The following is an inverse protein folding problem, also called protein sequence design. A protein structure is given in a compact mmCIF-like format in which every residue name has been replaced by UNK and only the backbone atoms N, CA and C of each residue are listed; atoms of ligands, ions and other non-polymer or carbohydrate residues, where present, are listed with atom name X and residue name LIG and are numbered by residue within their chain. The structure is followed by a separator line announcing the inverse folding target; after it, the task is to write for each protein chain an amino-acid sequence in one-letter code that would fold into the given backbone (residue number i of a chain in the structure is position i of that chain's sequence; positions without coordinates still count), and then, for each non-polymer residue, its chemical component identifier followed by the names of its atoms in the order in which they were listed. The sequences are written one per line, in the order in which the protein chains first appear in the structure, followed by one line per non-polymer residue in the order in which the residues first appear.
data_IF_495255751740
#
_entry.id   IF_495255751740
#
_cell.length_a   1.000
_cell.length_b   1.000
_cell.length_c   1.000
_cell.angle_alpha   90.00
_cell.angle_beta   90.00
_cell.angle_gamma   90.00
#
_symmetry.space_group_name_H-M   'P 1'
#
loop_
_entity.id
_entity.type
_entity.pdbx_description
1 polymer ?
#
# COMPACT_ATOMS: atom_id res chain seq x y z
N UNK A 1 0.14 -11.06 13.14
CA UNK A 1 -1.44 -10.60 13.59
C UNK A 1 -1.86 -11.32 12.52
N UNK A 2 -3.19 -11.36 12.11
CA UNK A 2 -3.83 -12.00 10.96
C UNK A 2 -3.92 -10.76 9.97
N UNK A 3 -4.30 -11.37 8.81
CA UNK A 3 -4.68 -9.85 7.89
C UNK A 3 -6.16 -9.10 8.22
N UNK A 4 -5.95 -7.92 7.88
CA UNK A 4 -7.58 -7.15 7.93
C UNK A 4 -8.45 -7.89 7.62
N UNK A 5 -10.11 -8.19 7.42
CA UNK A 5 -11.12 -8.60 7.17
C UNK A 5 -11.15 -8.24 5.50
N UNK A 6 -11.48 -9.76 4.63
CA UNK A 6 -11.11 -9.41 3.23
C UNK A 6 -10.85 -11.07 2.79
N UNK A 7 -11.25 -10.95 1.74
CA UNK A 7 -10.46 -11.97 0.81
C UNK A 7 -9.09 -11.76 -0.06
N UNK A 8 -8.04 -12.60 -0.33
CA UNK A 8 -7.16 -12.37 -1.32
C UNK A 8 -8.08 -12.43 -2.37
N UNK A 9 -7.47 -11.43 -3.66
CA UNK A 9 -7.59 -11.01 -5.08
C UNK A 9 -7.10 -10.53 -6.04
N UNK A 10 -6.72 -11.43 -7.06
CA UNK A 10 -6.30 -10.68 -8.11
C UNK A 10 -6.74 -9.88 -8.63
N UNK A 11 -6.09 -8.33 -9.25
CA UNK A 11 -7.16 -7.21 -9.31
C UNK A 11 -5.98 -6.99 -11.08
N UNK A 12 -6.53 -6.55 -11.66
CA UNK A 12 -6.35 -5.82 -12.86
C UNK A 12 -5.08 -4.58 -12.70
N UNK A 13 -4.33 -4.07 -13.49
CA UNK A 13 -3.25 -2.74 -13.47
C UNK A 13 -4.62 -1.96 -13.50
N UNK A 14 -5.99 -1.86 -13.89
CA UNK A 14 -7.01 -1.04 -14.56
C UNK A 14 -8.17 -0.60 -13.27
N UNK A 15 -7.81 -1.56 -11.99
CA UNK A 15 -8.62 -2.03 -10.77
C UNK A 15 -7.64 -0.94 -9.89
N UNK A 16 -6.50 -1.20 -10.09
CA UNK A 16 -5.42 -0.29 -8.60
C UNK A 16 -5.19 0.94 -9.54
N UNK A 17 -5.18 1.30 -10.31
CA UNK A 17 -4.78 2.71 -10.67
C UNK A 17 -6.08 3.39 -10.50
N UNK A 18 -5.95 3.61 -9.19
CA UNK A 18 -7.04 4.77 -8.50
C UNK A 18 -6.63 4.97 -7.38
N UNK A 19 -7.10 5.98 -6.26
CA UNK A 19 -7.09 6.68 -5.47
C UNK A 19 -7.27 5.86 -4.16
N UNK A 20 -6.47 5.61 -3.13
CA UNK A 20 -6.51 4.60 -1.79
C UNK A 20 -6.19 5.30 -1.20
N UNK A 21 -7.28 5.37 0.21
CA UNK A 21 -7.31 6.05 1.02
C UNK A 21 -6.77 5.26 2.74
N UNK A 22 -6.46 5.88 3.50
CA UNK A 22 -6.29 5.02 4.74
C UNK A 22 -6.89 5.63 5.78
N UNK A 23 -7.26 5.37 6.82
CA UNK A 23 -7.99 5.73 8.63
C UNK A 23 -8.05 6.69 8.51
N UNK A 24 -6.59 7.59 8.41
CA UNK A 24 -6.67 8.95 8.59
C UNK A 24 -6.62 10.09 7.53
N UNK A 25 -6.78 9.67 6.32
CA UNK A 25 -7.25 10.20 5.26
C UNK A 25 -5.88 11.11 4.51
N UNK A 26 -4.96 10.27 4.81
CA UNK A 26 -3.86 9.80 3.59
C UNK A 26 -4.30 9.30 2.37
N UNK A 27 -3.33 9.39 1.42
CA UNK A 27 -4.04 9.48 0.28
C UNK A 27 -2.60 8.53 -0.59
N UNK A 28 -3.15 7.68 -1.28
CA UNK A 28 -2.21 7.02 -2.62
C UNK A 28 -2.56 6.79 -3.97
N UNK A 29 -2.60 7.78 -4.91
CA UNK A 29 -3.18 7.62 -6.01
C UNK A 29 -2.05 6.71 -7.31
N UNK A 30 -2.48 5.71 -7.36
CA UNK A 30 -1.38 4.81 -8.36
C UNK A 30 -2.39 5.19 -9.71
N UNK A 31 -1.21 5.59 -10.67
CA UNK A 31 -2.09 6.31 -11.98
C UNK A 31 -1.37 5.02 -13.20
N UNK A 32 -2.02 4.60 -14.40
CA UNK A 32 -2.04 3.90 -15.14
C UNK A 32 -0.41 3.85 -15.96
N UNK A 33 -0.25 5.30 -16.05
CA UNK A 33 1.42 5.75 -16.33
C UNK A 33 2.51 4.88 -15.59
N UNK A 34 2.11 4.28 -14.41
CA UNK A 34 3.48 3.80 -13.62
C UNK A 34 3.76 3.80 -12.56
N UNK A 35 2.82 5.13 -12.59
CA UNK A 35 3.47 6.84 -11.39
C UNK A 35 2.55 6.93 -10.35
N UNK A 36 2.92 7.39 -9.23
CA UNK A 36 1.84 7.42 -7.87
C UNK A 36 2.29 8.77 -7.36
N UNK A 37 1.19 9.47 -6.40
CA UNK A 37 1.35 10.42 -5.90
C UNK A 37 1.08 9.72 -4.29
N UNK A 38 1.24 10.36 -3.23
CA UNK A 38 1.22 9.82 -2.24
C UNK A 38 1.50 11.05 -1.27
N UNK A 39 -0.23 11.55 -0.06
CA UNK A 39 0.34 12.44 0.13
C UNK A 39 -0.54 11.90 1.84
N UNK A 40 0.56 11.46 3.15
CA UNK A 40 -0.10 11.39 4.46
C UNK A 40 -0.24 10.07 4.38
N UNK A 41 0.02 8.87 3.34
CA UNK A 41 -0.84 7.77 3.79
C UNK A 41 0.02 6.71 4.85
N UNK A 42 -0.15 6.13 5.12
CA UNK A 42 0.70 5.07 5.93
C UNK A 42 1.31 4.44 5.05
N UNK A 43 2.65 3.87 5.52
CA UNK A 43 3.42 2.71 4.53
C UNK A 43 4.23 2.06 5.13
N UNK A 44 4.83 1.03 4.87
CA UNK A 44 5.26 0.23 6.34
C UNK A 44 7.04 0.17 5.10
N UNK A 45 8.18 1.18 5.79
CA UNK A 45 9.55 1.58 5.19
C UNK A 45 9.87 0.45 6.38
N UNK A 46 10.18 0.41 7.91
CA UNK A 46 10.51 -0.64 8.41
C UNK A 46 9.42 -0.80 9.72
N UNK A 47 9.86 -1.87 10.45
CA UNK A 47 9.03 -2.39 11.62
C UNK A 47 9.51 -1.07 12.93
N UNK A 48 10.46 -0.15 12.69
CA UNK A 48 10.52 0.81 13.66
C UNK A 48 10.50 2.45 13.12
N UNK A 49 10.21 2.29 11.61
CA UNK A 49 9.33 3.77 10.70
C UNK A 49 8.52 3.58 10.12
N UNK A 50 7.48 3.24 10.74
CA UNK A 50 6.03 3.13 10.79
C UNK A 50 5.43 4.63 10.68
N UNK A 51 5.60 5.00 9.08
CA UNK A 51 5.45 6.46 9.20
C UNK A 51 4.40 6.72 7.65
N UNK A 52 3.75 8.13 7.90
CA UNK A 52 2.85 8.42 6.94
C UNK A 52 4.02 9.18 5.79
N UNK A 53 3.84 8.46 4.48
CA UNK A 53 4.39 8.83 3.58
C UNK A 53 3.65 10.28 2.60
N UNK A 54 4.73 10.75 2.26
CA UNK A 54 4.34 12.03 1.18
C UNK A 54 5.16 11.73 -0.18
N UNK A 55 4.77 12.23 -1.02
CA UNK A 55 6.40 12.19 -2.65
C UNK A 55 5.60 11.35 -3.91
N UNK A 56 6.25 11.58 -4.97
CA UNK A 56 5.65 10.76 -6.02
C UNK A 56 7.00 10.00 -6.22
N UNK A 57 6.49 8.67 -7.25
CA UNK A 57 7.22 7.78 -7.81
C UNK A 57 7.05 7.04 -8.34
N UNK A 58 7.71 5.43 -8.92
CA UNK A 58 7.08 4.85 -9.66
C UNK A 58 6.17 3.53 -9.24
N UNK A 59 4.99 3.06 -9.32
CA UNK A 59 4.86 1.48 -8.60
C UNK A 59 4.65 0.26 -9.80
N UNK A 60 4.61 -0.61 -8.92
CA UNK A 60 4.54 -2.29 -9.87
C UNK A 60 3.60 -3.20 -9.35
N UNK A 61 3.00 -3.92 -9.97
CA UNK A 61 2.02 -4.69 -9.39
C UNK A 61 2.77 -6.48 -9.98
N UNK A 62 2.74 -6.85 -8.79
CA UNK A 62 2.91 -8.84 -8.92
C UNK A 62 1.48 -8.98 -8.62
N UNK A 63 1.98 -10.32 -8.97
CA UNK A 63 0.95 -11.11 -8.74
C UNK A 63 1.16 -12.69 -8.09
N UNK A 64 0.79 -13.46 -7.28
CA UNK A 64 0.25 -15.12 -7.54
C UNK A 64 -0.99 -15.73 -7.94
N UNK A 65 -1.10 -17.29 -7.61
CA UNK A 65 -2.48 -17.38 -8.56
C UNK A 65 -3.81 -16.64 -7.45
N UNK A 66 -3.36 -16.41 -6.46
CA UNK A 66 -4.91 -15.92 -5.57
C UNK A 66 -5.29 -14.04 -5.20
N UNK A 67 -3.72 -13.72 -5.49
CA UNK A 67 -3.30 -12.11 -4.87
C UNK A 67 -2.62 -11.47 -5.66
N UNK A 68 -2.92 -10.16 -5.66
CA UNK A 68 -1.79 -9.44 -6.19
C UNK A 68 -1.36 -8.55 -5.19
N UNK A 69 0.08 -8.28 -5.42
CA UNK A 69 0.94 -7.28 -4.77
C UNK A 69 0.85 -5.94 -5.60
N UNK A 70 1.18 -4.94 -4.36
CA UNK A 70 1.53 -3.70 -4.98
C UNK A 70 2.80 -2.81 -4.43
N UNK A 71 3.61 -2.66 -5.30
CA UNK A 71 5.13 -2.05 -4.40
C UNK A 71 5.01 -0.91 -4.77
N UNK A 72 5.39 -0.29 -4.18
CA UNK A 72 5.69 1.20 -4.72
C UNK A 72 7.28 1.97 -4.39
N UNK A 73 7.80 2.36 -5.05
CA UNK A 73 9.35 3.15 -4.77
C UNK A 73 9.16 4.80 -5.14
N UNK A 74 9.82 5.44 -3.64
CA UNK A 74 9.64 7.02 -4.21
C UNK A 74 10.69 7.65 -4.81
N UNK A 75 10.47 8.86 -5.44
CA UNK A 75 11.79 8.85 -6.40
C UNK A 75 12.67 10.22 -5.67
N UNK A 76 12.51 10.47 -4.15
CA UNK A 76 12.98 10.92 -2.96
C UNK A 76 13.82 9.76 -2.18
N UNK A 77 14.84 9.71 -2.39
CA UNK A 77 16.10 8.68 -1.81
C UNK A 77 15.48 8.66 0.22
N UNK A 78 15.76 7.54 0.52
CA UNK A 78 15.87 7.58 2.12
C UNK A 78 16.87 8.14 2.62
N UNK A 79 16.93 9.36 3.35
CA UNK A 79 18.56 9.45 3.80
C UNK A 79 19.20 8.96 4.62
N UNK A 80 18.83 7.78 4.69
CA UNK A 80 20.18 6.86 5.44
C UNK A 80 20.42 5.42 4.70
N UNK A 81 18.79 4.96 3.70
CA UNK A 81 19.37 3.67 3.01
C UNK A 81 19.60 4.19 1.60
N UNK A 82 19.73 5.44 1.27
CA UNK A 82 19.25 5.71 -0.61
C UNK A 82 18.59 5.11 -0.99
N UNK A 83 17.41 4.19 -1.31
CA UNK A 83 16.25 3.91 -1.74
C UNK A 83 14.86 3.93 -0.73
N UNK A 84 14.17 4.66 -1.05
CA UNK A 84 12.77 4.76 -0.44
C UNK A 84 12.02 3.77 -0.79
N UNK A 85 12.09 2.37 -0.47
CA UNK A 85 10.87 1.48 -1.06
C UNK A 85 10.86 0.63 -0.08
N UNK A 86 9.16 1.34 0.61
CA UNK A 86 8.21 0.38 1.31
C UNK A 86 7.79 -1.07 1.37
N UNK A 87 7.65 -2.09 1.67
CA UNK A 87 7.07 -3.66 1.76
C UNK A 87 5.88 -3.05 0.96
N UNK A 88 5.86 -4.44 0.45
CA UNK A 88 4.53 -4.00 -0.96
C UNK A 88 2.85 -4.63 0.08
N UNK A 89 1.67 -3.54 -0.70
CA UNK A 89 0.81 -3.86 -0.08
C UNK A 89 -0.28 -5.21 -0.48
N UNK A 90 -0.52 -5.82 -0.02
CA UNK A 90 -1.41 -7.22 -0.52
C UNK A 90 -2.62 -6.66 -0.85
N UNK A 91 -3.74 -7.47 -1.75
CA UNK A 91 -5.19 -7.00 -2.26
C UNK A 91 -6.12 -8.04 -1.49
N UNK A 92 -6.74 -7.46 -1.03
CA UNK A 92 -8.14 -8.09 0.04
C UNK A 92 -9.24 -7.47 -1.03
N UNK A 93 -10.44 -8.24 -1.48
CA UNK A 93 -11.75 -7.47 -1.40
C UNK A 93 -12.63 -8.11 0.09
N UNK A 94 -13.60 -6.91 0.34
CA UNK A 94 -14.31 -7.49 1.08
C UNK A 94 -15.73 -6.94 0.75
N UNK A 95 -16.68 -7.59 -0.05
CA UNK A 95 -17.66 -7.14 -0.72
C UNK A 95 -17.64 -6.21 -2.59
N UNK A 96 -18.02 -5.14 -2.28
CA UNK A 96 -17.44 -3.93 -3.12
C UNK A 96 -16.53 -2.81 -2.41
N UNK A 97 -15.69 -2.62 -1.60
CA UNK A 97 -14.59 -2.52 -0.74
C UNK A 97 -13.32 -3.16 -1.67
N UNK A 98 -12.29 -2.74 -2.26
CA UNK A 98 -11.10 -3.37 -2.52
C UNK A 98 -10.09 -2.72 -1.22
N UNK A 99 -9.07 -3.69 -0.75
CA UNK A 99 -8.19 -3.16 -0.02
C UNK A 99 -6.73 -3.26 -0.54
N UNK A 100 -5.92 -2.46 0.35
CA UNK A 100 -4.44 -2.19 -0.21
C UNK A 100 -4.10 -2.79 1.44
N UNK A 101 -2.92 -3.24 1.76
CA UNK A 101 -2.48 -3.86 3.45
C UNK A 101 -1.24 -4.43 3.38
N UNK A 102 -0.61 -3.50 4.28
CA UNK A 102 0.43 -4.41 4.55
C UNK A 102 0.69 -4.02 6.53
N UNK A 103 1.83 -5.21 7.07
CA UNK A 103 1.84 -4.57 8.37
C UNK A 103 2.86 -3.35 8.75
N UNK A 104 2.93 -2.88 9.54
CA UNK A 104 3.28 -1.87 10.32
C UNK A 104 4.18 -1.87 11.66
N UNK A 105 4.80 -1.31 12.49
CA UNK A 105 4.85 -0.78 13.40
C UNK A 105 6.04 -2.87 13.84
N UNK A 106 6.41 -2.15 15.14
CA UNK A 106 6.92 -3.61 16.07
C UNK A 106 5.71 -4.56 15.82
N UNK A 107 6.18 -6.28 15.77
CA UNK A 107 5.27 -6.72 16.06
C UNK A 107 4.67 -6.77 17.89
N UNK A 108 5.78 -6.90 18.61
CA UNK A 108 5.17 -6.91 19.84
C UNK A 108 4.57 -5.61 20.42
N UNK A 109 4.40 -4.55 19.75
CA UNK A 109 3.53 -3.39 20.14
C UNK A 109 2.06 -3.06 19.36
N UNK A 110 0.74 -4.08 19.64
CA UNK A 110 -0.11 -3.65 19.38
C UNK A 110 -0.32 -3.82 17.58
N UNK A 111 0.61 -4.61 16.85
CA UNK A 111 0.80 -5.15 15.65
C UNK A 111 -0.32 -3.59 14.54
N UNK A 112 -0.02 -2.34 14.42
CA UNK A 112 -0.30 -1.97 13.23
C UNK A 112 -1.00 -2.78 12.12
N UNK A 113 -1.64 -2.51 11.49
CA UNK A 113 -1.59 -2.17 9.86
C UNK A 113 -2.25 -0.81 9.20
N UNK A 114 -1.03 -0.89 8.39
CA UNK A 114 -1.35 0.02 7.14
C UNK A 114 -2.67 -0.45 6.21
N UNK A 115 -3.90 -0.11 6.32
CA UNK A 115 -4.76 -0.37 5.01
C UNK A 115 -5.27 0.62 4.25
N UNK A 116 -5.24 0.73 2.92
CA UNK A 116 -6.16 1.62 2.07
C UNK A 116 -6.88 0.69 1.39
N UNK A 117 -8.32 1.77 0.74
CA UNK A 117 -9.27 1.54 0.61
C UNK A 117 -9.97 2.26 -0.48
N UNK A 118 -9.96 1.38 -1.42
CA UNK A 118 -11.18 1.86 -2.79
C UNK A 118 -12.24 1.65 -2.86
N UNK A 119 -13.29 2.14 -3.76
CA UNK A 119 -14.47 1.66 -3.97
C UNK A 119 -14.09 0.25 -5.40
N UNK A 120 -14.41 -1.29 -5.51
CA UNK A 120 -14.75 -1.80 -6.47
C UNK A 120 -15.43 -0.91 -7.44
N UNK A 121 -14.47 -1.24 -8.85
CA UNK A 121 -15.42 -0.68 -10.03
C UNK A 121 -16.23 -2.00 -10.55
#
# INVERSE_FOLDING_TARGET
MPPPEGEPVVLKPAELATTWTDADGGTLTLKPDGTFIADRVCIAHRWDEGLTGSGTGIWAQDSNKKQTFVGVTFDAAHPETGERKPDSYDALRRGKVLKLWVAVGDPDNDYPNCVLTSPAS
#
